data_IF_770286066994
#
_entry.id   IF_770286066994
#
_cell.length_a   1.000
_cell.length_b   1.000
_cell.length_c   1.000
_cell.angle_alpha   90.00
_cell.angle_beta   90.00
_cell.angle_gamma   90.00
#
_symmetry.space_group_name_H-M   'P 1'
#
loop_
_entity.id
_entity.type
_entity.pdbx_description
1 polymer ?
#
# COMPACT_ATOMS: atom_id res chain seq x y z
N UNK A 1 6.92 24.08 -17.89
CA UNK A 1 6.80 22.88 -16.80
C UNK A 1 5.45 21.61 -16.74
N UNK A 2 5.25 20.48 -17.01
CA UNK A 2 4.47 19.76 -17.12
C UNK A 2 4.23 19.46 -14.89
N UNK A 3 3.17 19.53 -14.83
CA UNK A 3 2.89 19.42 -13.04
C UNK A 3 2.84 17.47 -12.58
N UNK A 4 3.29 17.58 -11.89
CA UNK A 4 3.53 16.16 -11.78
C UNK A 4 1.77 15.64 -11.64
N UNK A 5 1.52 14.23 -11.85
CA UNK A 5 0.43 13.13 -11.84
C UNK A 5 -0.08 12.61 -10.99
N UNK A 6 -0.70 12.83 -10.01
CA UNK A 6 -1.68 12.54 -9.29
C UNK A 6 -2.24 11.34 -9.43
N UNK A 7 -2.89 10.20 -9.47
CA UNK A 7 -3.38 9.71 -9.20
C UNK A 7 -4.46 9.43 -8.06
N UNK A 8 -5.67 9.66 -7.52
CA UNK A 8 -6.29 9.47 -6.82
C UNK A 8 -7.01 8.39 -6.81
N UNK A 9 -7.18 7.15 -6.07
CA UNK A 9 -7.93 6.21 -5.63
C UNK A 9 -8.79 6.30 -4.72
N UNK A 10 -10.70 6.58 -4.95
CA UNK A 10 -11.16 6.46 -3.71
C UNK A 10 -12.35 6.35 -4.55
N UNK A 11 -13.72 5.90 -3.45
CA UNK A 11 -15.06 6.00 -3.80
C UNK A 11 -15.64 7.29 -3.73
N UNK A 12 -14.69 8.22 -2.57
CA UNK A 12 -15.29 9.74 -1.86
C UNK A 12 -14.91 10.67 -3.01
N UNK A 13 -16.16 11.29 -3.99
CA UNK A 13 -16.55 12.34 -4.95
C UNK A 13 -15.81 13.79 -4.13
N UNK A 14 -16.53 13.25 -2.65
CA UNK A 14 -15.99 14.74 -2.16
C UNK A 14 -14.55 15.10 -1.58
N UNK A 15 -13.87 14.08 -0.90
CA UNK A 15 -12.39 14.51 -0.83
C UNK A 15 -11.14 14.43 -2.32
N UNK A 16 -12.47 13.76 -3.32
CA UNK A 16 -12.00 14.14 -5.12
C UNK A 16 -11.49 15.44 -5.31
N UNK A 17 -12.97 16.06 -4.90
CA UNK A 17 -13.05 17.66 -5.25
C UNK A 17 -12.56 18.27 -4.14
N UNK A 18 -12.38 17.74 -3.40
CA UNK A 18 -11.23 18.84 -1.84
C UNK A 18 -10.00 18.47 -1.94
N UNK A 19 -9.56 17.68 -3.25
CA UNK A 19 -8.11 17.33 -3.30
C UNK A 19 -7.44 17.94 -4.44
N UNK A 20 -8.14 18.22 -5.66
CA UNK A 20 -8.53 18.91 -6.90
C UNK A 20 -8.21 20.26 -6.56
N UNK A 21 -8.97 20.79 -5.82
CA UNK A 21 -8.93 22.49 -5.26
C UNK A 21 -8.05 22.63 -4.32
N UNK A 22 -7.65 22.16 -3.61
CA UNK A 22 -6.42 22.31 -2.86
C UNK A 22 -5.25 22.34 -2.97
N UNK A 23 -5.13 21.41 -4.36
CA UNK A 23 -3.62 20.90 -5.35
C UNK A 23 -3.65 21.39 -6.22
N UNK A 24 -4.60 22.62 -6.72
CA UNK A 24 -4.70 23.11 -7.72
C UNK A 24 -3.63 23.84 -8.30
N UNK A 25 -2.80 23.80 -9.71
CA UNK A 25 -1.46 24.46 -9.98
C UNK A 25 -0.61 24.10 -9.19
N UNK A 26 -0.47 22.89 -8.89
CA UNK A 26 0.76 22.48 -7.96
C UNK A 26 0.42 20.97 -8.42
N UNK A 27 -0.12 19.94 -8.19
CA UNK A 27 -0.40 18.81 -9.19
C UNK A 27 -1.36 18.74 -10.12
N UNK A 28 -1.50 17.46 -11.19
CA UNK A 28 -2.48 16.93 -11.71
C UNK A 28 -3.16 16.41 -11.04
N UNK A 29 -4.62 16.17 -11.10
CA UNK A 29 -4.80 15.42 -10.02
C UNK A 29 -6.14 14.50 -10.91
N UNK A 30 -5.88 13.14 -11.12
CA UNK A 30 -6.77 11.99 -11.91
C UNK A 30 -7.41 11.67 -10.60
N UNK A 31 -9.11 11.84 -10.21
CA UNK A 31 -9.52 10.87 -10.16
C UNK A 31 -9.68 9.46 -10.05
N UNK A 32 -9.38 8.36 -9.84
CA UNK A 32 -10.38 7.09 -10.37
C UNK A 32 -11.43 6.56 -9.21
N UNK A 33 -12.65 6.83 -9.31
CA UNK A 33 -13.90 6.84 -8.65
C UNK A 33 -14.22 5.55 -8.81
N UNK A 34 -13.92 4.45 -8.15
CA UNK A 34 -14.33 3.17 -7.72
C UNK A 34 -15.81 3.06 -7.69
N UNK A 35 -16.81 2.82 -8.86
CA UNK A 35 -18.34 2.79 -8.24
C UNK A 35 -18.49 1.64 -7.12
N UNK A 36 -18.91 1.42 -6.12
CA UNK A 36 -19.52 0.76 -4.90
C UNK A 36 -18.31 -0.47 -4.47
N UNK A 37 -19.38 -1.08 -3.30
CA UNK A 37 -18.53 -2.14 -2.22
C UNK A 37 -17.96 -3.17 -3.35
N UNK A 38 -16.70 -3.51 -3.48
CA UNK A 38 -15.83 -4.39 -3.93
C UNK A 38 -15.44 -5.17 -5.93
N UNK A 39 -14.52 -4.97 -6.14
CA UNK A 39 -14.55 -5.97 -7.16
C UNK A 39 -13.98 -6.32 -7.92
N UNK A 40 -12.74 -5.09 -8.26
CA UNK A 40 -12.03 -4.87 -9.53
C UNK A 40 -10.45 -4.88 -9.19
N UNK A 41 -9.71 -5.30 -8.35
CA UNK A 41 -8.12 -5.10 -8.11
C UNK A 41 -7.75 -5.07 -9.86
N UNK A 42 -8.15 -5.81 -10.42
CA UNK A 42 -7.64 -5.73 -11.67
C UNK A 42 -7.82 -4.47 -12.55
N UNK A 43 -8.89 -4.02 -12.34
CA UNK A 43 -9.22 -2.04 -13.00
C UNK A 43 -8.59 -1.66 -12.33
N UNK A 44 -8.23 -2.16 -11.25
CA UNK A 44 -7.34 -0.83 -10.19
C UNK A 44 -6.31 -1.03 -10.93
N UNK A 45 -5.33 -1.91 -10.78
CA UNK A 45 -4.45 -2.71 -11.04
C UNK A 45 -4.01 -1.89 -12.79
N UNK A 46 -5.12 -2.12 -13.53
CA UNK A 46 -4.98 -1.55 -15.02
C UNK A 46 -4.85 0.02 -14.83
N UNK A 47 -5.70 1.03 -14.27
CA UNK A 47 -5.64 2.28 -13.81
C UNK A 47 -4.35 2.56 -13.42
N UNK A 48 -3.42 1.99 -12.27
CA UNK A 48 -2.50 1.91 -11.24
C UNK A 48 -1.46 2.10 -12.73
N UNK A 49 -1.32 1.04 -13.72
CA UNK A 49 -0.33 1.29 -14.74
C UNK A 49 -0.19 2.56 -15.55
N UNK A 50 -1.47 3.22 -15.84
CA UNK A 50 -1.27 4.84 -16.20
C UNK A 50 0.05 5.85 -15.98
N UNK A 51 0.68 6.42 -16.53
CA UNK A 51 2.26 7.04 -16.20
C UNK A 51 1.91 8.33 -14.98
N UNK A 52 1.11 8.08 -13.94
CA UNK A 52 1.07 8.80 -12.93
C UNK A 52 2.57 8.59 -12.17
N UNK A 53 2.84 10.07 -11.74
CA UNK A 53 4.04 10.13 -10.67
C UNK A 53 3.49 9.70 -9.10
N UNK A 54 2.68 9.50 -8.79
CA UNK A 54 2.12 9.46 -7.58
C UNK A 54 0.93 8.72 -7.43
N UNK A 55 0.43 7.83 -6.44
CA UNK A 55 -0.69 7.19 -6.04
C UNK A 55 -1.51 7.08 -4.69
N UNK A 56 -2.16 8.16 -4.74
CA UNK A 56 -2.76 8.20 -3.31
C UNK A 56 -4.39 7.06 -3.30
N UNK A 57 -4.39 6.31 -2.58
CA UNK A 57 -5.30 5.33 -2.15
C UNK A 57 -6.14 5.58 -0.76
N UNK A 58 -7.08 5.88 -1.15
CA UNK A 58 -8.30 5.89 0.09
C UNK A 58 -8.42 4.23 0.74
N UNK A 59 -7.55 4.11 2.20
CA UNK A 59 -7.30 3.20 2.98
C UNK A 59 -8.62 2.57 3.57
N UNK A 60 -9.36 3.82 3.48
CA UNK A 60 -11.25 3.77 4.43
C UNK A 60 -11.92 2.73 3.61
N UNK A 61 -11.38 2.45 2.37
CA UNK A 61 -12.51 1.64 1.63
C UNK A 61 -11.55 0.70 0.49
N UNK A 62 -10.73 0.81 0.79
CA UNK A 62 -10.05 -0.01 -0.58
C UNK A 62 -8.56 -0.79 0.54
N UNK A 63 -8.40 -2.49 0.26
CA UNK A 63 -7.06 -2.74 1.08
C UNK A 63 -6.12 -2.33 0.38
N UNK A 64 -5.10 -1.78 1.57
CA UNK A 64 -3.75 -1.28 0.72
C UNK A 64 -2.99 -2.27 0.45
N UNK A 65 -2.94 -3.69 0.84
CA UNK A 65 -2.12 -4.49 1.29
C UNK A 65 -1.85 -5.35 -0.21
N UNK A 66 -2.94 -5.09 -1.43
CA UNK A 66 -2.97 -5.73 -2.77
C UNK A 66 -2.20 -4.52 -3.64
N UNK A 67 -2.93 -3.42 -3.66
CA UNK A 67 -2.38 -2.15 -4.28
C UNK A 67 -0.72 -1.75 -4.24
N UNK A 68 -0.43 -2.25 -2.50
CA UNK A 68 1.03 -1.83 -2.48
C UNK A 68 2.27 -2.96 -2.98
N UNK A 69 1.34 -4.51 -2.93
CA UNK A 69 2.43 -5.88 -3.42
C UNK A 69 2.00 -5.53 -5.08
N UNK A 70 1.08 -5.24 -5.61
CA UNK A 70 1.21 -4.48 -6.84
C UNK A 70 2.08 -3.40 -7.37
N UNK A 71 2.06 -2.33 -7.01
CA UNK A 71 3.00 -0.90 -6.79
C UNK A 71 4.33 -1.61 -6.38
N UNK A 72 4.90 -2.34 -6.13
CA UNK A 72 6.29 -3.28 -5.41
C UNK A 72 6.92 -3.62 -6.44
N UNK A 73 5.76 -4.15 -7.38
CA UNK A 73 6.21 -5.35 -8.53
C UNK A 73 6.33 -4.59 -9.86
N UNK A 74 5.58 -3.73 -10.34
CA UNK A 74 6.14 -2.89 -11.46
C UNK A 74 6.98 -1.69 -11.40
N UNK A 75 7.42 -1.47 -10.31
CA UNK A 75 8.25 -0.22 -9.98
C UNK A 75 7.66 0.79 -9.97
N UNK A 76 6.66 0.57 -9.96
CA UNK A 76 5.41 2.09 -10.13
C UNK A 76 5.67 2.71 -8.90
N UNK A 77 4.82 4.18 -8.94
CA UNK A 77 5.01 5.58 -8.24
C UNK A 77 5.22 5.38 -7.20
N UNK A 78 5.51 6.54 -5.86
CA UNK A 78 4.99 6.58 -5.02
C UNK A 78 3.46 6.20 -4.50
N UNK A 79 3.92 4.74 -3.63
CA UNK A 79 1.83 5.15 -3.05
C UNK A 79 2.57 5.50 -2.14
N UNK A 80 1.03 6.09 -1.15
CA UNK A 80 0.07 6.97 0.08
C UNK A 80 -0.88 6.79 0.26
N UNK A 81 -1.05 6.25 1.16
CA UNK A 81 -2.33 6.18 1.63
C UNK A 81 -3.24 7.18 2.55
N UNK A 82 -4.62 7.46 2.21
CA UNK A 82 -5.49 8.05 3.26
C UNK A 82 -5.83 7.41 4.19
N UNK A 83 -5.66 7.02 5.38
CA UNK A 83 -6.08 5.94 6.49
C UNK A 83 -7.08 6.74 6.91
N UNK A 84 -8.13 5.54 7.94
CA UNK A 84 -8.74 5.74 8.69
C UNK A 84 -8.36 6.45 10.07
N UNK A 85 -8.94 7.26 10.91
CA UNK A 85 -8.29 7.40 12.06
C UNK A 85 -8.20 6.12 12.67
N UNK A 86 -6.88 6.45 13.90
CA UNK A 86 -7.05 5.41 14.40
C UNK A 86 -6.61 3.79 13.83
N UNK A 87 -6.36 4.11 12.36
CA UNK A 87 -5.29 2.90 11.57
C UNK A 87 -4.22 2.65 12.40
N UNK A 88 -3.50 1.75 12.71
CA UNK A 88 -2.47 1.42 13.48
C UNK A 88 -1.29 1.19 12.85
N UNK A 89 -0.25 1.87 13.03
CA UNK A 89 0.69 1.56 11.79
C UNK A 89 1.46 -0.17 11.23
N UNK A 90 1.01 -0.95 11.95
CA UNK A 90 0.88 -2.57 11.83
C UNK A 90 0.10 -2.76 10.38
N UNK A 91 -0.67 -2.32 10.36
CA UNK A 91 -1.72 -2.14 9.02
C UNK A 91 -1.36 -1.25 7.79
N UNK A 92 -0.37 -0.65 7.86
CA UNK A 92 0.35 -0.53 6.91
C UNK A 92 1.49 -0.60 6.00
N UNK A 93 1.07 -1.34 4.65
CA UNK A 93 2.15 -2.14 4.23
C UNK A 93 3.75 -1.45 4.03
N UNK A 94 4.17 -1.78 3.79
CA UNK A 94 5.80 -0.91 3.56
C UNK A 94 6.14 -0.88 2.11
N UNK A 95 5.68 -0.53 1.23
CA UNK A 95 5.73 -0.34 0.02
C UNK A 95 5.03 0.65 -0.13
N UNK A 96 4.20 1.46 1.13
CA UNK A 96 3.59 2.81 1.24
C UNK A 96 4.80 3.57 1.58
N UNK A 97 5.11 4.54 0.80
CA UNK A 97 5.88 5.73 1.34
C UNK A 97 5.18 6.91 2.19
N UNK A 98 4.31 6.85 2.07
CA UNK A 98 3.52 7.49 3.48
C UNK A 98 2.00 7.18 3.69
N UNK A 99 1.27 8.13 4.68
CA UNK A 99 0.14 7.64 4.84
C UNK A 99 -0.21 9.64 5.57
N UNK A 100 -1.06 9.88 5.14
CA UNK A 100 -2.02 10.74 6.07
C UNK A 100 -3.44 10.16 6.47
N UNK A 101 -3.85 10.85 7.81
CA UNK A 101 -5.61 10.84 7.72
C UNK A 101 -6.17 11.01 6.97
N UNK A 102 -7.07 10.91 6.87
CA UNK A 102 -8.72 11.68 6.46
C UNK A 102 -9.03 12.93 6.46
N UNK A 103 -8.48 13.03 7.83
CA UNK A 103 -8.78 14.15 8.85
C UNK A 103 -7.61 14.85 8.54
N UNK A 104 -6.94 14.62 7.87
CA UNK A 104 -5.42 15.54 7.81
C UNK A 104 -5.97 17.09 6.80
N UNK A 105 -5.17 18.10 7.25
CA UNK A 105 -5.13 19.44 6.69
C UNK A 105 -4.90 19.47 5.38
N UNK A 106 -5.18 20.17 4.68
CA UNK A 106 -4.73 20.53 3.09
C UNK A 106 -3.17 20.98 2.90
N UNK A 107 -3.10 21.25 4.23
CA UNK A 107 -1.19 21.64 4.62
C UNK A 107 -0.19 20.17 4.86
N UNK A 108 -1.07 19.16 5.53
CA UNK A 108 -0.43 17.26 5.75
C UNK A 108 -0.65 16.95 4.25
N UNK A 109 -1.98 17.05 3.44
CA UNK A 109 -1.45 16.54 2.38
C UNK A 109 -0.45 17.55 1.39
N UNK A 110 -0.32 18.59 1.53
CA UNK A 110 0.71 19.33 0.66
C UNK A 110 2.18 18.52 1.14
N UNK A 111 2.59 18.73 2.31
CA UNK A 111 3.80 17.59 3.17
C UNK A 111 3.97 16.41 2.31
N UNK A 112 2.84 15.79 3.18
CA UNK A 112 3.04 14.10 2.17
C UNK A 112 3.20 14.13 1.08
N UNK A 113 2.74 14.76 0.36
CA UNK A 113 3.12 14.53 -1.76
C UNK A 113 4.55 14.98 -1.76
N UNK A 114 4.77 16.07 -1.28
CA UNK A 114 6.24 16.56 -1.78
C UNK A 114 7.08 16.14 -1.13
N UNK A 115 7.13 15.71 0.12
CA UNK A 115 8.00 14.60 0.53
C UNK A 115 7.91 12.96 -0.20
N UNK A 116 6.75 12.61 -0.45
CA UNK A 116 6.88 11.74 -1.46
C UNK A 116 7.45 11.59 -2.66
N UNK A 117 7.33 12.93 -3.36
CA UNK A 117 8.03 13.39 -4.89
C UNK A 117 9.54 12.97 -4.63
N UNK A 118 10.23 13.61 -3.58
CA UNK A 118 11.34 14.15 -3.19
C UNK A 118 12.14 12.31 -2.70
N UNK A 119 11.52 11.23 -2.69
CA UNK A 119 11.93 10.26 -2.60
C UNK A 119 12.01 9.63 -0.76
N UNK A 120 11.55 10.60 -0.40
CA UNK A 120 11.61 10.77 1.23
C UNK A 120 9.99 9.81 2.06
N UNK A 121 9.88 8.86 2.80
CA UNK A 121 8.84 8.35 3.64
C UNK A 121 8.16 9.32 4.75
N UNK A 122 6.92 9.49 4.27
CA UNK A 122 6.11 10.70 5.47
C UNK A 122 5.02 9.91 6.18
N UNK A 123 5.18 9.80 7.46
CA UNK A 123 3.82 9.30 8.25
C UNK A 123 3.40 10.62 9.45
N UNK A 124 1.78 10.97 8.60
CA UNK A 124 1.29 11.69 9.59
C UNK A 124 1.76 12.05 11.19
N UNK A 125 2.00 13.42 11.98
CA UNK A 125 2.16 13.26 13.39
C UNK A 125 0.85 12.95 14.13
N UNK A 126 -0.53 12.13 13.51
CA UNK A 126 -1.88 11.42 14.27
C UNK A 126 -0.87 10.05 14.48
N UNK A 127 0.07 9.39 13.65
CA UNK A 127 0.47 8.26 13.93
C UNK A 127 2.06 9.00 15.47
N UNK A 128 1.71 7.85 16.70
CA UNK A 128 2.26 8.11 17.80
C UNK A 128 3.73 7.90 17.19
N UNK A 129 4.97 9.19 17.80
CA UNK A 129 6.22 8.77 17.28
C UNK A 129 6.73 7.24 18.05
N UNK A 130 6.41 6.69 18.25
CA UNK A 130 6.49 5.37 19.23
C UNK A 130 5.89 4.90 17.87
N UNK A 131 4.97 4.82 17.33
CA UNK A 131 4.30 3.48 15.73
C UNK A 131 5.25 4.56 14.61
N UNK A 132 5.66 5.85 14.67
CA UNK A 132 6.48 5.79 13.48
C UNK A 132 8.17 4.92 13.79
N UNK A 133 8.38 5.32 14.63
CA UNK A 133 9.95 4.53 14.55
C UNK A 133 9.62 2.85 14.74
N UNK A 134 8.48 2.14 15.11
CA UNK A 134 8.28 0.64 14.84
C UNK A 134 8.02 0.62 13.03
N UNK A 135 7.32 1.50 12.21
CA UNK A 135 7.18 1.51 11.25
C UNK A 135 8.46 1.66 10.34
N UNK A 136 9.18 2.11 10.60
CA UNK A 136 11.07 2.10 10.15
C UNK A 136 11.56 1.41 10.18
N UNK A 137 11.54 0.75 11.88
CA UNK A 137 12.04 -0.64 11.84
C UNK A 137 11.10 -1.75 11.22
N UNK A 138 10.26 -1.71 10.93
CA UNK A 138 9.72 -3.13 10.35
C UNK A 138 10.68 -3.41 8.50
N UNK A 139 10.91 -4.73 8.94
CA UNK A 139 11.20 -5.19 7.70
C UNK A 139 11.05 -4.93 6.34
N UNK A 140 11.68 -4.30 5.22
CA UNK A 140 11.13 -4.25 3.78
C UNK A 140 10.30 -5.17 3.40
N UNK A 141 9.21 -5.19 2.46
CA UNK A 141 8.86 -5.91 1.81
C UNK A 141 9.65 -6.57 0.86
N UNK A 142 9.18 -7.47 0.32
CA UNK A 142 10.11 -8.77 0.36
C UNK A 142 10.37 -8.55 -1.12
N UNK A 143 12.11 -9.48 -0.91
CA UNK A 143 12.95 -10.14 -1.84
C UNK A 143 12.14 -10.51 -2.86
N UNK A 144 12.72 -10.69 -4.41
CA UNK A 144 11.96 -11.72 -4.74
C UNK A 144 11.45 -13.23 -4.66
N UNK A 145 12.36 -13.53 -3.40
CA UNK A 145 12.71 -14.45 -2.82
C UNK A 145 10.88 -14.62 -2.12
N UNK A 146 10.97 -13.35 -1.36
CA UNK A 146 9.57 -13.71 -0.46
C UNK A 146 7.62 -13.52 -1.68
N UNK A 147 8.24 -13.20 -2.63
CA UNK A 147 7.30 -12.72 -3.78
C UNK A 147 7.45 -14.22 -3.86
N UNK A 148 7.91 -15.18 -4.75
CA UNK A 148 8.11 -15.75 -4.41
C UNK A 148 7.00 -17.26 -3.79
N UNK A 149 7.50 -17.08 -3.07
CA UNK A 149 7.11 -17.46 -1.34
C UNK A 149 5.12 -16.93 -1.29
N UNK A 150 4.92 -15.98 -1.15
CA UNK A 150 3.65 -15.52 -1.35
C UNK A 150 3.09 -15.58 -2.14
N UNK A 151 3.47 -15.86 -3.16
CA UNK A 151 2.53 -16.34 -4.61
C UNK A 151 2.16 -17.89 -4.69
N UNK A 152 3.10 -18.62 -4.06
CA UNK A 152 2.79 -20.29 -3.23
C UNK A 152 2.07 -20.34 -2.51
N UNK A 153 2.30 -19.42 -1.41
CA UNK A 153 1.05 -19.70 -0.47
C UNK A 153 0.03 -19.02 -0.65
N UNK A 154 -0.48 -18.20 -1.46
CA UNK A 154 -1.30 -17.65 -2.52
C UNK A 154 -2.37 -18.96 -2.97
N UNK A 155 -1.19 -19.91 -3.91
CA UNK A 155 -2.22 -20.83 -4.16
C UNK A 155 -2.34 -22.04 -3.69
N UNK A 156 -2.43 -21.69 -1.95
CA UNK A 156 -2.54 -23.16 -0.99
C UNK A 156 -1.51 -24.18 -0.76
N UNK A 157 0.29 -23.90 -1.27
CA UNK A 157 0.76 -24.59 -1.03
C UNK A 157 1.91 -24.76 0.06
N UNK A 158 1.62 -26.06 0.65
CA UNK A 158 2.29 -26.61 1.98
C UNK A 158 3.79 -25.68 2.19
N UNK A 159 4.32 -25.48 3.02
CA UNK A 159 6.00 -25.06 3.64
C UNK A 159 6.97 -26.24 2.51
N UNK A 160 6.51 -27.76 2.58
CA UNK A 160 7.56 -28.32 1.41
C UNK A 160 7.19 -28.14 0.26
N UNK A 161 5.96 -27.93 -0.08
CA UNK A 161 6.56 -28.06 -1.51
C UNK A 161 6.58 -26.95 -2.00
N UNK A 162 6.66 -25.43 -0.87
CA UNK A 162 7.28 -24.01 -1.25
C UNK A 162 8.95 -24.77 -1.16
N UNK A 163 9.04 -25.41 -0.45
CA UNK A 163 10.92 -25.55 -0.73
C UNK A 163 11.55 -25.97 -1.26
N UNK A 164 10.18 -27.31 -1.98
CA UNK A 164 11.15 -28.44 -3.57
C UNK A 164 10.58 -27.48 -4.27
N UNK A 165 9.74 -26.36 -4.08
CA UNK A 165 9.64 -25.26 -5.97
C UNK A 165 10.78 -24.33 -5.83
N UNK A 166 11.06 -23.77 -4.97
CA UNK A 166 11.92 -22.10 -4.71
C UNK A 166 12.97 -23.15 -4.27
N UNK A 167 13.71 -24.26 -4.27
CA UNK A 167 14.67 -24.99 -3.54
C UNK A 167 15.67 -24.44 -2.45
N UNK A 168 14.56 -23.95 -1.32
CA UNK A 168 14.72 -23.34 -0.33
C UNK A 168 14.62 -24.15 1.10
N UNK A 169 15.54 -23.66 1.81
CA UNK A 169 15.23 -24.70 3.30
C UNK A 169 13.59 -24.22 4.03
N UNK A 170 13.75 -24.89 4.80
CA UNK A 170 12.47 -25.13 5.72
C UNK A 170 12.39 -23.71 6.54
N UNK A 171 13.73 -23.50 7.11
CA UNK A 171 14.19 -21.67 7.96
C UNK A 171 13.67 -20.77 6.94
N UNK A 172 14.31 -20.72 5.86
CA UNK A 172 13.84 -19.73 4.93
C UNK A 172 12.51 -19.35 4.91
N UNK A 173 11.86 -20.54 4.41
CA UNK A 173 10.31 -20.56 4.10
C UNK A 173 9.68 -19.61 5.12
N UNK A 174 9.92 -20.31 6.17
CA UNK A 174 9.20 -19.85 6.95
C UNK A 174 9.70 -18.37 8.25
N UNK A 175 10.89 -17.89 7.65
CA UNK A 175 11.48 -17.18 7.75
C UNK A 175 10.92 -15.84 6.83
N UNK A 176 10.58 -16.20 5.43
CA UNK A 176 9.83 -15.43 4.52
C UNK A 176 8.17 -15.42 5.40
N UNK A 177 7.46 -16.65 5.57
CA UNK A 177 6.51 -16.33 5.62
C UNK A 177 6.09 -15.41 7.02
N UNK A 178 6.80 -15.30 8.23
CA UNK A 178 7.25 -14.64 9.36
C UNK A 178 7.16 -12.97 9.03
N UNK A 179 8.00 -12.80 8.31
CA UNK A 179 8.39 -11.68 7.52
C UNK A 179 7.29 -10.90 6.63
N UNK A 180 6.90 -11.72 5.45
CA UNK A 180 5.28 -11.46 4.97
C UNK A 180 4.40 -11.07 6.48
N UNK A 181 3.88 -12.28 7.34
CA UNK A 181 2.95 -11.49 8.12
C UNK A 181 3.05 -10.59 8.74
N UNK A 182 4.56 -9.96 8.86
CA UNK A 182 4.89 -9.32 9.72
C UNK A 182 4.64 -7.58 8.86
N UNK A 183 4.79 -8.33 7.79
CA UNK A 183 4.25 -6.75 6.43
C UNK A 183 3.29 -6.75 5.93
N UNK A 184 2.41 -7.85 6.10
CA UNK A 184 0.82 -7.72 6.16
C UNK A 184 0.19 -7.33 7.53
N UNK A 185 0.83 -7.03 8.30
CA UNK A 185 0.07 -6.98 10.11
C UNK A 185 -0.78 -8.49 10.71
N UNK A 186 -0.41 -9.52 9.94
CA UNK A 186 -0.83 -10.57 10.10
C UNK A 186 -0.81 -11.75 11.53
N UNK A 187 -1.71 -11.62 12.40
CA UNK A 187 -0.62 -12.55 13.72
C UNK A 187 -0.50 -14.08 13.41
N UNK A 188 0.56 -14.79 14.29
CA UNK A 188 0.71 -15.83 14.12
C UNK A 188 -0.09 -17.27 13.36
N UNK A 189 -1.50 -17.08 13.93
CA UNK A 189 -2.30 -18.16 13.58
C UNK A 189 -3.14 -17.81 12.58
N UNK A 190 -3.30 -16.56 11.68
CA UNK A 190 -3.74 -16.07 11.01
C UNK A 190 -2.97 -16.90 9.49
N UNK A 191 -3.80 -17.49 9.04
CA UNK A 191 -3.58 -18.50 7.54
C UNK A 191 -3.44 -16.79 6.37
N UNK A 192 -3.20 -17.15 5.01
CA UNK A 192 -2.92 -16.13 4.13
C UNK A 192 -4.72 -17.07 3.70
N UNK A 193 -6.04 -16.63 4.34
CA UNK A 193 -6.91 -17.22 3.99
C UNK A 193 -7.25 -16.49 2.58
N UNK A 194 -6.94 -16.39 1.66
CA UNK A 194 -7.02 -15.87 0.37
C UNK A 194 -8.63 -16.09 -0.25
N UNK A 195 -9.72 -15.77 0.81
CA UNK A 195 -11.26 -16.18 -0.10
C UNK A 195 -11.65 -14.69 -0.92
N UNK A 196 -11.47 -14.42 -2.11
CA UNK A 196 -12.15 -13.27 -2.21
C UNK A 196 -12.16 -12.08 -2.43
N UNK A 197 -10.15 -11.75 -2.39
CA UNK A 197 -10.36 -10.78 -2.14
C UNK A 197 -9.86 -10.20 -1.05
N UNK A 198 -9.69 -10.62 0.20
CA UNK A 198 -9.65 -10.54 1.32
C UNK A 198 -8.61 -11.31 2.18
N UNK A 199 -7.85 -10.55 2.75
CA UNK A 199 -7.32 -11.55 4.39
C UNK A 199 -8.38 -11.96 5.06
#
# INVERSE_FOLDING_TARGET
MTLPHLLLVTPDAMLASFLDRVLRGLYRVTPFIIPGALRHTDQLLAAVTEQADLLLLDARHIAPFEVASFVAANAHPALLLIAPAGLRTEAIPKAVRGAVTHLATASEFRVVLDTAMDGEDYLSPVFSAEDRLRYWQLPTPPTERHRAVFELKRRGRTTHQIMAELGLEQKTVEGCITALRAGFGLAKREVFDWRDGRL
#
